data_IF_063749652411
#
_entry.id   IF_063749652411
#
_cell.length_a   1.000
_cell.length_b   1.000
_cell.length_c   1.000
_cell.angle_alpha   90.00
_cell.angle_beta   90.00
_cell.angle_gamma   90.00
#
_symmetry.space_group_name_H-M   'P 1'
#
loop_
_entity.id
_entity.type
_entity.pdbx_description
1 polymer ?
#
# COMPACT_ATOMS: atom_id res chain seq x y z
N UNK A 1 -15.31 -5.68 -12.33
CA UNK A 1 -14.20 -6.54 -10.88
C UNK A 1 -13.66 -5.08 -10.19
N UNK A 2 -13.56 -5.07 -9.13
CA UNK A 2 -13.20 -4.12 -8.32
C UNK A 2 -12.67 -4.47 -6.92
N UNK A 3 -10.89 -4.02 -6.42
CA UNK A 3 -10.55 -4.56 -5.47
C UNK A 3 -9.68 -3.11 -4.85
N UNK A 4 -9.33 -3.41 -3.77
CA UNK A 4 -8.24 -2.54 -2.64
C UNK A 4 -7.05 -2.13 -3.76
N UNK A 5 -6.59 -0.75 -3.59
CA UNK A 5 -5.50 -0.45 -3.98
C UNK A 5 -4.32 -0.82 -4.06
N UNK A 6 -3.26 -0.51 -4.09
CA UNK A 6 -1.66 -1.45 -4.03
C UNK A 6 -0.51 -1.18 -4.94
N UNK A 7 0.29 -0.57 -4.37
CA UNK A 7 1.71 -0.02 -4.93
C UNK A 7 2.70 -0.62 -4.22
N UNK A 8 4.03 -0.30 -5.11
CA UNK A 8 5.26 -0.43 -4.63
C UNK A 8 5.67 0.41 -3.65
N UNK A 9 6.57 0.04 -2.28
CA UNK A 9 7.35 0.71 -1.55
C UNK A 9 8.67 1.33 -2.20
N UNK A 10 8.55 2.87 -2.06
CA UNK A 10 10.46 3.36 -3.25
C UNK A 10 11.19 3.42 -1.47
N UNK A 11 11.83 3.91 -2.09
CA UNK A 11 13.36 3.77 -1.79
C UNK A 11 13.79 4.86 -0.82
N UNK A 12 13.68 4.31 1.28
CA UNK A 12 13.92 5.35 1.67
C UNK A 12 11.97 5.40 2.74
N UNK A 13 11.43 5.01 1.75
CA UNK A 13 9.83 5.59 2.25
C UNK A 13 9.72 4.24 3.00
N UNK A 14 8.62 4.82 4.16
CA UNK A 14 7.82 4.00 5.48
C UNK A 14 7.09 3.18 4.79
N UNK A 15 6.15 2.20 5.22
CA UNK A 15 4.74 1.60 4.70
C UNK A 15 3.70 2.43 4.85
N UNK A 16 4.06 3.25 6.10
CA UNK A 16 2.55 4.32 6.05
C UNK A 16 2.42 5.62 4.80
N UNK A 17 3.94 5.93 4.55
CA UNK A 17 4.28 6.86 3.68
C UNK A 17 3.87 6.39 2.12
N UNK A 18 3.95 4.96 2.20
CA UNK A 18 3.75 4.45 0.46
C UNK A 18 1.58 4.26 0.31
N UNK A 19 1.54 3.94 1.83
CA UNK A 19 -0.29 3.92 1.65
C UNK A 19 -0.81 5.18 1.09
N UNK A 20 0.03 6.32 2.00
CA UNK A 20 -0.19 7.61 1.75
C UNK A 20 -0.29 8.26 0.28
N UNK A 21 0.89 8.14 -0.06
CA UNK A 21 1.15 8.74 -1.59
C UNK A 21 0.53 7.92 -2.55
N UNK A 22 0.19 6.21 -3.03
CA UNK A 22 -0.37 5.61 -3.53
C UNK A 22 -1.91 5.44 -3.66
N UNK A 23 -2.45 5.94 -2.43
CA UNK A 23 -4.12 6.64 -2.42
C UNK A 23 -3.97 7.54 -2.95
N UNK A 24 -3.33 8.60 -2.64
CA UNK A 24 -3.40 9.81 -3.11
C UNK A 24 -3.20 10.05 -4.76
N UNK A 25 -2.12 9.57 -5.48
CA UNK A 25 -1.47 9.20 -6.84
C UNK A 25 -2.76 8.49 -7.93
N UNK A 26 -3.63 7.28 -7.39
CA UNK A 26 -4.81 6.85 -7.96
C UNK A 26 -6.13 7.35 -7.40
N UNK A 27 -6.18 8.36 -6.26
CA UNK A 27 -7.62 8.66 -6.62
C UNK A 27 -7.31 9.92 -6.17
N UNK A 28 -6.63 10.82 -5.60
CA UNK A 28 -6.43 11.93 -5.12
C UNK A 28 -6.81 12.45 -3.59
N UNK A 29 -7.39 11.28 -2.66
CA UNK A 29 -7.89 11.39 -1.57
C UNK A 29 -6.85 11.60 -0.31
N UNK A 30 -6.63 11.88 0.20
CA UNK A 30 -6.09 12.14 1.68
C UNK A 30 -7.09 11.64 2.90
N UNK A 31 -5.92 10.46 3.45
CA UNK A 31 -5.84 9.28 4.54
C UNK A 31 -5.75 9.74 5.29
N UNK A 32 -6.09 9.12 6.49
CA UNK A 32 -5.47 9.15 7.78
C UNK A 32 -6.22 7.84 8.93
N UNK A 33 -5.51 7.72 10.16
CA UNK A 33 -5.43 6.78 10.82
C UNK A 33 -5.68 5.32 10.23
N UNK A 34 -4.53 5.05 9.16
CA UNK A 34 -3.92 3.40 8.74
C UNK A 34 -3.72 2.78 10.03
N UNK A 35 -3.89 1.24 9.97
CA UNK A 35 -3.82 0.39 10.85
C UNK A 35 -3.28 -1.12 10.31
N UNK A 36 -1.70 -1.12 10.51
CA UNK A 36 -1.34 -2.51 9.77
C UNK A 36 -2.05 -3.87 10.20
N UNK A 37 -2.72 -4.47 9.57
CA UNK A 37 -3.96 -5.58 9.88
C UNK A 37 -3.30 -6.82 9.30
N UNK A 38 -2.34 -6.55 8.45
CA UNK A 38 -1.58 -8.34 7.95
C UNK A 38 -0.85 -8.31 7.08
N UNK A 39 0.18 -8.82 6.82
CA UNK A 39 0.81 -9.86 5.84
C UNK A 39 1.05 -10.62 4.97
N UNK A 40 0.85 -10.55 3.21
CA UNK A 40 0.76 -12.24 3.15
C UNK A 40 1.88 -11.88 1.37
N UNK A 41 3.02 -12.71 1.66
CA UNK A 41 3.64 -13.25 0.54
C UNK A 41 3.23 -13.47 -0.77
N UNK A 42 3.28 -12.81 -1.87
CA UNK A 42 2.71 -12.86 -3.31
C UNK A 42 3.80 -12.76 -4.19
N UNK A 43 3.77 -14.36 -4.36
CA UNK A 43 4.45 -15.13 -5.31
C UNK A 43 4.64 -14.48 -7.30
N UNK A 44 4.11 -13.31 -7.46
CA UNK A 44 4.19 -12.73 -9.05
C UNK A 44 4.33 -11.29 -8.50
N UNK A 45 5.55 -10.93 -9.02
CA UNK A 45 6.70 -12.11 -9.43
C UNK A 45 7.39 -12.25 -8.35
N UNK A 46 7.79 -11.44 -6.84
CA UNK A 46 7.95 -11.99 -5.61
C UNK A 46 8.43 -10.54 -4.73
N UNK A 47 6.74 -10.45 -4.13
CA UNK A 47 5.89 -9.06 -3.25
C UNK A 47 5.62 -9.63 -2.31
N UNK A 48 6.01 -8.65 -1.15
CA UNK A 48 5.40 -9.13 0.46
C UNK A 48 4.22 -8.01 0.34
N UNK A 49 3.16 -8.61 0.25
CA UNK A 49 1.86 -7.98 0.67
C UNK A 49 1.60 -7.31 2.15
N UNK A 50 1.78 -6.09 2.35
CA UNK A 50 1.63 -5.17 3.90
C UNK A 50 0.55 -4.87 3.53
N UNK A 51 -0.44 -5.28 4.49
CA UNK A 51 -2.38 -4.84 4.51
C UNK A 51 -2.04 -3.84 5.44
N UNK A 52 -2.92 -2.37 5.16
CA UNK A 52 -3.32 -1.73 5.94
C UNK A 52 -4.99 -1.12 6.34
#
# INVERSE_FOLDING_TARGET
>A
MYTTLAGFVDVGETFEQAVHREVFEETGIRIKNIRYFGSQPWAFPNSQMVGF
#
